data_IF_118701804937
#
_entry.id   IF_118701804937
#
_cell.length_a   1.000
_cell.length_b   1.000
_cell.length_c   1.000
_cell.angle_alpha   90.00
_cell.angle_beta   90.00
_cell.angle_gamma   90.00
#
_symmetry.space_group_name_H-M   'P 1'
#
loop_
_entity.id
_entity.type
_entity.pdbx_description
1 polymer ?
#
# COMPACT_ATOMS: atom_id res chain seq x y z
N UNK A 1 16.62 -3.33 -4.81
CA UNK A 1 16.69 -4.52 -4.20
C UNK A 1 17.57 -4.04 -2.59
N UNK A 2 18.68 -3.54 -2.83
CA UNK A 2 19.44 -2.97 -1.68
C UNK A 2 19.21 -2.05 -0.77
N UNK A 3 18.44 -0.99 -1.33
CA UNK A 3 17.26 -0.46 -0.68
C UNK A 3 16.10 -0.92 0.28
N UNK A 4 15.52 -2.25 -0.47
CA UNK A 4 14.64 -3.03 0.57
C UNK A 4 15.40 -3.70 1.95
N UNK A 5 16.68 -4.38 1.44
CA UNK A 5 17.11 -5.03 2.36
C UNK A 5 18.27 -4.03 3.33
N UNK A 6 17.82 -2.74 3.42
CA UNK A 6 19.56 -2.15 4.04
C UNK A 6 18.55 -1.92 5.68
N UNK A 7 19.99 -2.25 6.46
CA UNK A 7 19.56 -1.68 7.79
C UNK A 7 18.40 -0.99 8.40
N UNK A 8 18.89 0.17 7.62
CA UNK A 8 17.91 1.74 7.63
C UNK A 8 16.43 1.14 7.36
N UNK A 9 15.87 0.59 5.99
CA UNK A 9 14.47 0.46 5.85
C UNK A 9 13.89 -1.04 6.90
N UNK A 10 15.15 -1.73 7.17
CA UNK A 10 14.20 -2.51 8.41
C UNK A 10 14.15 -2.13 9.73
N UNK A 11 14.85 -1.10 10.25
CA UNK A 11 14.66 -0.68 11.47
C UNK A 11 13.45 0.60 10.90
N UNK A 12 13.17 0.74 9.95
CA UNK A 12 12.02 1.91 9.27
C UNK A 12 10.94 1.35 9.56
N UNK A 13 10.98 -0.24 9.26
CA UNK A 13 9.63 -0.99 8.81
C UNK A 13 8.84 -1.17 10.19
N UNK A 14 9.97 -1.95 10.65
CA UNK A 14 9.78 -2.41 12.64
C UNK A 14 9.52 -1.39 13.57
N UNK A 15 9.69 -0.29 13.39
CA UNK A 15 9.51 1.11 14.19
C UNK A 15 8.00 1.38 13.47
N UNK A 16 7.29 1.15 12.40
CA UNK A 16 6.03 1.59 11.90
C UNK A 16 5.50 0.47 11.91
N UNK A 17 5.81 -0.91 11.54
CA UNK A 17 4.91 -1.72 12.57
C UNK A 17 4.72 -1.67 13.90
N UNK A 18 5.24 -1.09 14.51
CA UNK A 18 5.22 -1.11 15.83
C UNK A 18 4.14 -0.29 16.60
N UNK A 19 3.78 0.77 15.38
CA UNK A 19 2.49 1.29 15.82
C UNK A 19 1.29 1.09 15.93
N UNK A 20 0.99 -0.28 15.28
CA UNK A 20 -0.56 -1.11 15.22
C UNK A 20 -0.50 -1.79 16.79
N UNK A 21 -1.58 -2.14 17.03
CA UNK A 21 -1.74 -3.43 17.86
C UNK A 21 -1.71 -4.29 17.39
N UNK A 22 -0.42 -5.03 16.93
CA UNK A 22 -0.32 -6.37 16.87
C UNK A 22 -0.16 -7.84 17.40
N UNK A 23 -0.37 -8.08 18.74
CA UNK A 23 -1.26 -9.38 19.64
C UNK A 23 -2.13 -8.21 20.40
N UNK A 24 -2.91 -9.30 20.31
CA UNK A 24 -4.43 -9.50 20.88
C UNK A 24 -4.86 -10.67 21.32
N UNK A 25 -5.39 -11.06 23.03
CA UNK A 25 -6.16 -11.96 23.54
C UNK A 25 -5.44 -13.55 23.22
N UNK A 26 -3.98 -13.10 23.34
CA UNK A 26 -3.13 -14.55 23.36
C UNK A 26 -2.50 -14.70 21.66
N UNK A 27 -2.96 -14.03 20.60
CA UNK A 27 -2.66 -14.04 19.32
C UNK A 27 -1.85 -13.30 18.95
N UNK A 28 -0.80 -13.54 17.97
CA UNK A 28 0.05 -12.48 17.20
C UNK A 28 -0.19 -12.33 16.01
N UNK A 29 -0.98 -11.15 15.51
CA UNK A 29 -0.95 -11.42 14.10
C UNK A 29 -0.21 -11.20 13.02
N UNK A 30 1.25 -10.52 13.60
CA UNK A 30 2.27 -10.55 12.43
C UNK A 30 3.48 -10.25 13.25
N UNK A 31 4.33 -10.63 12.94
CA UNK A 31 5.78 -10.03 13.26
C UNK A 31 6.10 -8.94 12.82
N UNK A 32 6.09 -7.31 13.54
CA UNK A 32 6.43 -6.32 13.47
C UNK A 32 8.20 -5.76 13.21
N UNK A 33 9.35 -7.27 13.65
CA UNK A 33 10.23 -6.78 13.69
C UNK A 33 10.52 -7.37 12.08
N UNK A 34 10.07 -8.01 11.02
CA UNK A 34 10.75 -8.54 10.00
C UNK A 34 9.09 -8.12 9.14
N UNK A 35 9.80 -7.39 7.68
CA UNK A 35 8.44 -7.27 6.59
C UNK A 35 9.57 -8.48 5.72
N UNK A 36 8.42 -8.22 4.66
CA UNK A 36 8.50 -9.69 3.57
C UNK A 36 8.95 -8.32 2.63
N UNK A 37 9.75 -8.95 1.73
CA UNK A 37 10.81 -8.37 0.52
C UNK A 37 9.23 -8.40 -0.26
N UNK A 38 8.01 -7.28 -0.15
CA UNK A 38 7.29 -6.77 -1.84
C UNK A 38 7.86 -5.87 -2.89
N UNK A 39 8.61 -6.73 -3.66
CA UNK A 39 8.87 -6.22 -5.05
C UNK A 39 7.78 -5.22 -5.79
N UNK A 40 7.63 -4.09 -5.38
CA UNK A 40 7.06 -2.94 -6.62
C UNK A 40 8.04 -2.28 -7.59
N UNK A 41 7.39 -1.64 -8.44
CA UNK A 41 7.75 -0.97 -9.55
C UNK A 41 8.71 0.51 -9.05
N UNK A 42 8.71 1.22 -9.59
CA UNK A 42 9.62 2.77 -9.51
C UNK A 42 8.96 3.40 -10.46
N UNK A 43 8.65 4.83 -10.18
CA UNK A 43 7.64 5.74 -10.81
C UNK A 43 8.90 6.67 -11.14
N UNK A 44 9.57 7.05 -12.59
CA UNK A 44 10.42 8.32 -13.01
C UNK A 44 9.94 9.48 -13.86
N UNK A 45 10.18 10.28 -13.56
CA UNK A 45 9.18 11.70 -14.19
C UNK A 45 10.20 12.55 -14.15
N UNK A 46 10.83 12.57 -15.42
CA UNK A 46 12.04 13.92 -16.23
C UNK A 46 11.42 15.56 -15.85
N UNK A 47 12.04 16.37 -16.04
CA UNK A 47 11.70 17.56 -16.11
C UNK A 47 11.01 17.95 -17.02
N UNK A 48 10.12 18.72 -17.37
CA UNK A 48 9.23 18.96 -18.60
C UNK A 48 7.77 18.15 -18.86
N UNK A 49 7.70 17.14 -17.98
CA UNK A 49 6.34 16.25 -17.89
C UNK A 49 5.11 16.77 -17.62
N UNK A 50 3.88 17.01 -18.35
CA UNK A 50 2.31 16.94 -17.64
C UNK A 50 1.57 15.59 -18.00
N UNK A 51 0.95 15.91 -16.74
CA UNK A 51 0.19 14.93 -16.75
C UNK A 51 -0.89 15.44 -15.65
N UNK A 52 -1.97 14.30 -15.56
CA UNK A 52 -3.75 14.89 -15.20
C UNK A 52 -3.24 14.28 -13.75
N UNK A 53 -2.54 13.41 -13.14
CA UNK A 53 -2.11 12.77 -11.91
C UNK A 53 -2.74 11.84 -11.51
N UNK A 54 -3.12 11.31 -10.36
CA UNK A 54 -4.45 10.26 -10.09
C UNK A 54 -5.58 10.59 -9.11
N UNK A 55 -6.37 10.54 -9.35
CA UNK A 55 -7.44 10.99 -8.59
C UNK A 55 -7.46 9.95 -6.68
N UNK A 56 -8.32 10.52 -6.34
CA UNK A 56 -8.12 9.79 -4.24
C UNK A 56 -8.73 8.47 -4.22
N UNK A 57 -8.06 8.09 -3.62
CA UNK A 57 -8.69 6.58 -3.85
C UNK A 57 -7.69 5.88 -2.34
N UNK A 58 -8.51 4.53 -2.22
CA UNK A 58 -7.87 3.55 -1.16
C UNK A 58 -7.71 2.66 -2.31
N UNK A 59 -6.28 1.58 -1.98
CA UNK A 59 -5.93 0.49 -2.03
C UNK A 59 -6.26 -0.64 -1.47
N UNK A 60 -5.81 -1.75 -1.19
CA UNK A 60 -5.86 -2.84 -0.35
C UNK A 60 -7.63 -3.42 -0.41
N UNK A 61 -8.09 -4.08 -1.60
CA UNK A 61 -9.67 -4.42 -1.98
C UNK A 61 -10.33 -2.73 -1.55
N UNK A 62 -11.41 -3.26 -2.62
CA UNK A 62 -12.40 -1.96 -2.76
C UNK A 62 -13.94 -2.79 -2.38
N UNK A 63 -14.15 -3.40 -3.13
CA UNK A 63 -15.85 -4.22 -2.74
C UNK A 63 -15.70 -5.17 -1.86
N UNK A 64 -14.47 -5.78 -1.25
CA UNK A 64 -14.29 -6.15 -0.60
C UNK A 64 -14.30 -5.94 0.89
N UNK A 65 -13.95 -4.81 0.86
CA UNK A 65 -14.09 -4.35 2.39
C UNK A 65 -15.60 -4.22 3.01
N UNK A 66 -16.85 -4.59 2.40
CA UNK A 66 -18.00 -4.84 2.35
C UNK A 66 -18.22 -6.30 2.42
N UNK A 67 -17.62 -6.92 1.52
CA UNK A 67 -18.20 -8.09 1.37
C UNK A 67 -17.52 -9.62 1.80
N UNK A 68 -16.03 -9.34 2.28
CA UNK A 68 -15.20 -10.12 2.70
C UNK A 68 -15.28 -10.40 4.50
N UNK A 69 -15.46 -11.87 4.49
CA UNK A 69 -15.97 -12.37 5.88
C UNK A 69 -14.72 -11.29 7.39
N UNK A 70 -13.42 -11.68 6.60
CA UNK A 70 -12.38 -11.01 7.37
C UNK A 70 -12.25 -9.36 7.62
N UNK A 71 -12.82 -8.41 6.81
CA UNK A 71 -13.34 -7.09 6.79
C UNK A 71 -14.21 -6.99 7.48
N UNK A 72 -15.39 -7.96 7.26
CA UNK A 72 -16.48 -7.76 8.24
C UNK A 72 -16.25 -7.31 9.81
N UNK A 73 -14.72 -8.59 9.91
CA UNK A 73 -14.36 -9.03 11.46
C UNK A 73 -13.39 -7.51 11.73
N UNK A 74 -12.62 -6.93 10.52
CA UNK A 74 -12.21 -5.70 10.66
C UNK A 74 -12.63 -4.75 10.98
N UNK A 75 -13.95 -4.17 10.43
CA UNK A 75 -14.84 -3.37 10.50
C UNK A 75 -15.91 -3.79 11.25
N UNK A 76 -15.89 -4.33 11.99
CA UNK A 76 -17.26 -4.88 12.84
C UNK A 76 -17.73 -3.88 13.79
N UNK A 77 -16.55 -2.46 14.35
CA UNK A 77 -17.04 -1.85 15.02
C UNK A 77 -17.72 -1.04 14.52
N UNK A 78 -17.38 -0.63 13.40
CA UNK A 78 -18.14 0.63 11.84
C UNK A 78 -19.17 0.55 11.52
N UNK A 79 -19.78 -1.29 11.24
CA UNK A 79 -21.50 -1.81 10.87
C UNK A 79 -21.85 -2.09 12.20
N UNK A 80 -21.38 -2.12 13.30
CA UNK A 80 -22.29 -2.32 14.68
C UNK A 80 -22.83 -0.66 14.82
N UNK A 81 -22.42 0.30 14.81
CA UNK A 81 -22.86 1.13 14.96
C UNK A 81 -21.89 1.82 16.21
N UNK A 82 -20.82 0.78 17.09
CA UNK A 82 -20.14 1.49 18.11
C UNK A 82 -18.59 2.25 17.70
N UNK A 83 -18.56 3.47 16.69
CA UNK A 83 -17.56 4.30 15.71
C UNK A 83 -16.50 4.42 16.55
N UNK A 84 -16.96 4.45 17.91
CA UNK A 84 -15.42 5.18 19.04
C UNK A 84 -14.89 4.48 19.15
N UNK A 85 -15.41 3.19 18.92
CA UNK A 85 -14.52 1.93 18.96
C UNK A 85 -13.42 1.03 18.20
N UNK A 86 -14.15 1.31 17.44
CA UNK A 86 -13.16 1.50 16.10
C UNK A 86 -11.60 2.18 16.31
N UNK A 87 -10.75 0.95 16.12
CA UNK A 87 -9.31 1.87 15.74
C UNK A 87 -8.91 1.20 14.45
N UNK A 88 -8.04 1.70 13.61
CA UNK A 88 -7.31 1.52 12.56
C UNK A 88 -6.19 0.82 12.77
N UNK A 89 -5.81 1.14 14.06
CA UNK A 89 -4.46 0.53 13.90
C UNK A 89 -4.79 -0.49 14.55
N UNK A 90 -5.80 -1.68 14.92
CA UNK A 90 -6.14 -2.91 15.14
C UNK A 90 -5.39 -3.62 14.29
N UNK A 91 -4.14 -4.54 14.30
CA UNK A 91 -4.02 -5.92 13.31
C UNK A 91 -5.05 -7.03 13.02
N UNK A 92 -6.04 -7.12 14.04
CA UNK A 92 -7.08 -8.11 14.05
C UNK A 92 -7.60 -8.40 12.82
N UNK A 93 -7.60 -9.49 12.64
CA UNK A 93 -8.03 -10.14 11.06
C UNK A 93 -7.65 -9.47 9.71
N UNK A 94 -6.70 -8.25 9.79
CA UNK A 94 -6.13 -7.89 8.40
C UNK A 94 -5.47 -8.59 7.61
N UNK A 95 -4.75 -9.97 8.30
CA UNK A 95 -3.94 -10.87 8.15
C UNK A 95 -4.64 -11.92 7.23
N UNK A 96 -5.87 -11.84 7.07
CA UNK A 96 -7.11 -12.93 6.86
C UNK A 96 -7.71 -12.36 5.69
N UNK A 97 -7.63 -11.29 5.20
CA UNK A 97 -8.00 -10.73 4.07
C UNK A 97 -7.07 -11.55 2.80
N UNK A 98 -7.81 -11.74 1.89
CA UNK A 98 -7.86 -12.05 0.38
C UNK A 98 -8.48 -10.88 -1.05
N UNK A 99 -7.76 -10.56 -1.14
CA UNK A 99 -8.07 -10.20 -2.18
C UNK A 99 -9.39 -10.70 -3.30
N UNK A 100 -10.12 -10.06 -3.86
CA UNK A 100 -10.47 -11.30 -5.45
C UNK A 100 -10.03 -11.37 -6.43
N UNK A 101 -9.52 -12.13 -7.26
CA UNK A 101 -9.05 -11.92 -8.33
C UNK A 101 -9.86 -11.72 -9.49
N UNK A 102 -9.25 -10.41 -10.06
CA UNK A 102 -9.81 -10.07 -11.69
C UNK A 102 -8.71 -10.39 -12.64
N UNK A 103 -8.88 -10.74 -14.03
CA UNK A 103 -8.04 -11.42 -14.99
C UNK A 103 -7.23 -10.31 -15.20
N UNK A 104 -5.91 -10.34 -15.25
CA UNK A 104 -4.92 -9.16 -15.89
C UNK A 104 -4.78 -8.19 -14.86
N UNK A 105 -5.46 -7.81 -13.87
CA UNK A 105 -5.39 -6.65 -12.81
C UNK A 105 -4.51 -6.99 -11.56
N UNK A 106 -4.01 -5.44 -11.59
CA UNK A 106 -3.14 -5.76 -10.81
C UNK A 106 -3.69 -5.57 -8.91
N UNK A 107 -3.06 -6.70 -7.98
CA UNK A 107 -3.83 -6.73 -6.87
C UNK A 107 -2.69 -6.53 -5.95
N UNK A 108 -3.20 -7.09 -4.61
CA UNK A 108 -2.42 -6.74 -4.05
C UNK A 108 -2.51 -8.13 -2.83
N UNK A 109 -1.13 -8.98 -3.22
CA UNK A 109 -1.83 -10.31 -2.02
C UNK A 109 -0.86 -10.30 -0.79
N UNK A 110 -0.45 -9.43 -0.65
CA UNK A 110 0.09 -9.10 0.77
C UNK A 110 -0.80 -8.20 1.81
N UNK A 111 -0.36 -8.20 3.04
CA UNK A 111 -0.86 -7.57 3.98
C UNK A 111 -0.02 -6.18 3.97
N UNK A 112 -0.31 -4.76 3.98
CA UNK A 112 0.53 -3.70 4.24
C UNK A 112 -0.10 -2.51 5.52
N UNK A 113 0.66 -2.80 6.25
CA UNK A 113 0.39 -1.69 7.72
C UNK A 113 0.73 -0.77 6.59
N UNK A 114 1.99 -0.01 6.34
CA UNK A 114 2.22 1.01 5.41
C UNK A 114 2.05 0.77 3.92
N UNK A 115 2.04 1.79 2.96
CA UNK A 115 1.88 2.15 1.61
C UNK A 115 3.42 2.70 2.39
N UNK A 116 4.41 2.93 1.15
CA UNK A 116 5.12 3.83 1.54
C UNK A 116 6.43 4.05 0.11
N UNK A 117 7.30 5.17 -0.36
CA UNK A 117 8.10 4.83 -1.40
C UNK A 117 9.46 5.86 -0.48
N UNK A 118 10.40 5.46 -1.62
CA UNK A 118 11.81 6.64 -1.10
C UNK A 118 12.06 7.39 -1.90
N UNK A 119 12.31 8.50 -2.12
CA UNK A 119 12.38 9.65 -2.63
C UNK A 119 14.20 9.38 -3.37
N UNK A 120 14.04 8.86 -5.01
CA UNK A 120 15.35 9.20 -5.88
C UNK A 120 15.49 10.24 -6.30
N UNK A 121 15.14 11.22 -6.07
CA UNK A 121 15.35 12.72 -6.56
C UNK A 121 14.35 13.81 -5.30
N UNK A 122 15.13 15.29 -5.06
CA UNK A 122 14.61 15.78 -4.61
C UNK A 122 12.70 16.21 -5.02
N UNK A 123 11.91 16.37 -4.21
CA UNK A 123 10.36 16.72 -4.84
C UNK A 123 10.17 17.95 -4.23
N UNK A 124 10.02 18.98 -4.94
CA UNK A 124 9.37 20.27 -5.68
C UNK A 124 7.89 20.24 -5.14
N UNK A 125 8.29 21.88 -4.01
CA UNK A 125 6.14 21.55 -3.81
C UNK A 125 5.24 22.41 -5.39
N UNK A 126 4.32 21.20 -5.14
CA UNK A 126 3.25 21.64 -6.25
C UNK A 126 3.82 21.06 -7.99
N UNK A 127 4.74 20.34 -7.74
CA UNK A 127 5.42 19.49 -8.87
C UNK A 127 4.73 18.38 -9.20
N UNK A 128 3.17 18.14 -8.86
CA UNK A 128 2.26 16.66 -9.14
C UNK A 128 2.50 15.96 -8.09
N UNK A 129 2.73 16.15 -6.50
CA UNK A 129 2.89 15.71 -5.58
C UNK A 129 1.96 14.67 -5.05
N UNK A 130 2.23 13.28 -4.13
CA UNK A 130 1.42 13.03 -3.00
C UNK A 130 0.64 13.86 -2.73
N UNK A 131 -0.50 13.55 -2.41
CA UNK A 131 -1.94 14.16 -1.66
C UNK A 131 -2.03 13.01 -0.25
N UNK A 132 -2.13 12.97 0.71
CA UNK A 132 -3.21 12.11 1.33
C UNK A 132 -4.45 12.95 2.10
N UNK A 133 -5.62 11.99 2.54
CA UNK A 133 -6.40 12.61 3.63
C UNK A 133 -5.44 11.96 5.46
N UNK A 134 -4.95 13.38 5.98
CA UNK A 134 -4.25 12.47 7.27
C UNK A 134 -5.29 12.08 8.67
N UNK A 135 -6.09 11.37 8.10
CA UNK A 135 -7.40 10.93 8.97
C UNK A 135 -7.24 9.72 9.12
N UNK A 136 -6.60 8.44 9.56
CA UNK A 136 -6.71 6.75 9.38
C UNK A 136 -8.19 6.63 9.31
N UNK A 137 -8.99 6.82 10.62
CA UNK A 137 -10.60 6.65 10.61
C UNK A 137 -11.76 7.08 9.96
N UNK A 138 -11.02 8.07 8.45
CA UNK A 138 -11.84 7.95 7.36
C UNK A 138 -12.30 6.78 6.46
N UNK A 139 -11.32 5.87 6.81
CA UNK A 139 -12.28 4.63 6.05
C UNK A 139 -13.47 4.29 6.38
N UNK A 140 -14.11 4.63 7.85
CA UNK A 140 -14.85 4.77 8.59
C UNK A 140 -16.58 5.43 8.02
N UNK A 141 -16.36 6.88 7.62
CA UNK A 141 -16.93 7.55 6.91
C UNK A 141 -17.03 6.78 5.75
N UNK A 142 -16.28 6.43 4.75
CA UNK A 142 -15.89 5.41 3.09
C UNK A 142 -16.99 4.51 3.65
N UNK A 143 -16.92 3.82 4.88
CA UNK A 143 -17.55 1.97 4.79
C UNK A 143 -19.15 2.37 4.94
N UNK A 144 -19.84 3.50 5.93
CA UNK A 144 -21.20 3.72 5.85
C UNK A 144 -21.74 4.61 5.04
N UNK A 145 -20.73 5.01 4.03
CA UNK A 145 -21.25 6.41 2.98
C UNK A 145 -22.23 6.01 2.00
N UNK A 146 -21.92 4.70 1.69
CA UNK A 146 -23.14 3.69 0.46
C UNK A 146 -24.53 3.41 0.94
N UNK A 147 -24.44 3.33 2.55
CA UNK A 147 -25.89 2.99 3.44
C UNK A 147 -26.95 3.90 3.55
N UNK A 148 -26.25 5.25 3.18
CA UNK A 148 -27.11 6.55 3.26
C UNK A 148 -28.57 6.09 1.83
N UNK A 149 -29.58 6.58 2.30
CA UNK A 149 -30.77 6.97 1.53
C UNK A 149 -30.56 7.48 0.41
N UNK A 150 -29.67 8.27 -0.27
CA UNK A 150 -29.49 8.83 -1.36
C UNK A 150 -28.15 8.00 -1.99
N UNK A 151 -28.22 7.09 -1.92
CA UNK A 151 -27.56 5.80 -2.53
C UNK A 151 -28.04 4.84 -3.48
N UNK A 152 -28.14 4.76 -4.79
CA UNK A 152 -28.66 3.35 -5.41
C UNK A 152 -28.26 2.17 -4.87
N UNK A 153 -29.69 1.34 -4.42
CA UNK A 153 -29.33 0.37 -3.64
C UNK A 153 -28.53 -0.61 -4.10
N UNK A 154 -28.48 -0.62 -5.53
CA UNK A 154 -27.17 -1.36 -6.03
C UNK A 154 -25.93 -1.08 -6.50
N UNK A 155 -25.61 0.35 -5.55
CA UNK A 155 -24.68 1.18 -5.73
C UNK A 155 -23.17 1.22 -4.60
N UNK A 156 -21.91 1.09 -4.64
CA UNK A 156 -21.11 1.74 -3.47
C UNK A 156 -20.53 3.09 -3.88
N UNK A 157 -21.03 3.72 -4.50
CA UNK A 157 -20.46 5.14 -4.01
C UNK A 157 -19.61 5.09 -5.41
N UNK A 158 -19.14 4.76 -6.56
CA UNK A 158 -18.58 3.92 -7.71
C UNK A 158 -17.25 2.74 -7.34
N UNK A 159 -17.39 1.81 -6.45
CA UNK A 159 -16.85 1.08 -6.27
C UNK A 159 -16.98 0.03 -7.43
N UNK A 160 -16.17 -0.59 -8.05
CA UNK A 160 -16.37 -1.39 -9.00
C UNK A 160 -15.19 -2.84 -8.56
N UNK A 161 -15.59 -4.11 -9.13
CA UNK A 161 -14.53 -5.21 -9.06
C UNK A 161 -13.20 -4.86 -9.85
N UNK A 162 -11.96 -5.46 -9.58
CA UNK A 162 -10.80 -5.07 -10.12
C UNK A 162 -10.05 -3.51 -10.40
N UNK A 163 -10.98 -2.69 -9.72
CA UNK A 163 -10.76 -1.20 -9.26
C UNK A 163 -10.77 -0.73 -7.98
N UNK A 164 -8.98 0.20 -7.90
CA UNK A 164 -9.37 0.69 -6.30
C UNK A 164 -10.17 1.44 -5.92
N UNK A 165 -10.61 1.65 -4.74
CA UNK A 165 -11.50 2.11 -4.25
C UNK A 165 -11.59 3.48 -4.52
N UNK A 166 -12.60 4.56 -4.99
CA UNK A 166 -12.54 5.84 -5.51
C UNK A 166 -13.01 7.04 -4.18
N UNK A 167 -12.39 7.71 -4.12
CA UNK A 167 -12.79 8.74 -3.24
C UNK A 167 -13.17 10.06 -4.20
N UNK A 168 -14.35 10.98 -4.30
CA UNK A 168 -14.83 11.98 -5.32
C UNK A 168 -15.60 12.68 -4.21
N UNK A 169 -15.27 14.10 -5.02
CA UNK A 169 -15.97 15.15 -4.20
C UNK A 169 -17.36 14.93 -4.39
N UNK A 170 -18.24 14.07 -5.34
CA UNK A 170 -19.73 13.76 -5.28
C UNK A 170 -20.20 13.08 -4.19
N UNK A 171 -19.25 12.28 -3.34
CA UNK A 171 -19.78 11.30 -2.69
C UNK A 171 -18.73 11.31 -1.28
N UNK A 172 -17.66 12.10 -1.25
CA UNK A 172 -17.09 12.23 -0.26
C UNK A 172 -16.69 13.68 0.31
N UNK A 173 -17.69 14.89 -0.05
CA UNK A 173 -16.87 16.38 -0.03
C UNK A 173 -15.80 16.58 1.20
N UNK A 174 -16.46 15.88 2.38
CA UNK A 174 -15.68 16.38 3.66
C UNK A 174 -14.20 16.07 3.42
N UNK A 175 -14.45 14.33 2.85
CA UNK A 175 -12.69 13.64 3.08
C UNK A 175 -11.44 14.96 1.54
N UNK A 176 -12.18 15.00 0.94
CA UNK A 176 -11.60 16.14 -0.22
C UNK A 176 -11.10 17.06 0.48
N UNK A 177 -11.73 17.75 0.74
CA UNK A 177 -11.07 19.63 1.91
C UNK A 177 -10.28 18.92 2.80
N UNK A 178 -9.96 17.59 3.26
CA UNK A 178 -8.73 17.41 4.18
C UNK A 178 -7.14 16.99 3.36
N UNK A 179 -7.23 16.59 1.94
CA UNK A 179 -6.52 16.55 1.24
C UNK A 179 -5.46 17.24 1.00
N UNK A 180 -4.20 16.76 1.73
CA UNK A 180 -3.30 17.34 1.92
C UNK A 180 -1.65 17.03 1.39
N UNK A 181 -1.18 18.02 0.72
CA UNK A 181 0.32 17.58 -0.14
C UNK A 181 1.40 16.99 0.97
N UNK A 182 2.50 16.18 0.65
CA UNK A 182 3.48 15.70 1.43
C UNK A 182 4.37 17.32 1.41
N UNK A 183 5.04 17.49 2.09
CA UNK A 183 6.27 18.64 2.40
C UNK A 183 6.94 18.67 0.90
N UNK A 184 7.92 19.40 0.61
CA UNK A 184 8.82 19.16 0.01
C UNK A 184 10.36 17.96 0.80
N UNK A 185 10.93 17.26 -0.20
CA UNK A 185 11.85 16.40 -0.04
C UNK A 185 12.61 16.44 -0.74
N UNK A 186 14.27 16.08 0.08
CA UNK A 186 15.05 15.47 -0.52
C UNK A 186 15.65 14.18 -0.78
N UNK A 187 16.25 13.66 -2.37
CA UNK A 187 15.90 12.31 -2.25
C UNK A 187 17.10 11.62 -0.57
N UNK A 188 16.65 10.54 -0.98
CA UNK A 188 16.20 9.71 0.40
C UNK A 188 15.84 9.76 1.33
N UNK A 189 14.85 10.97 1.12
CA UNK A 189 13.97 10.77 2.43
C UNK A 189 12.59 9.94 1.95
N UNK A 190 11.50 9.21 3.11
CA UNK A 190 10.66 8.82 2.59
C UNK A 190 9.58 9.12 3.13
N UNK A 191 8.24 8.84 2.47
CA UNK A 191 7.01 8.98 3.29
C UNK A 191 6.22 7.95 3.03
N UNK A 192 5.47 7.67 4.13
CA UNK A 192 4.51 6.39 4.48
C UNK A 192 3.13 6.85 5.38
N UNK A 193 1.99 5.98 4.62
CA UNK A 193 0.80 6.31 4.67
C UNK A 193 0.19 4.94 5.38
N UNK A 194 -0.85 4.38 6.10
CA UNK A 194 -1.57 3.75 6.60
C UNK A 194 -2.55 3.17 5.50
N UNK A 195 -2.87 1.86 5.80
CA UNK A 195 -2.97 0.88 4.36
C UNK A 195 -4.15 1.59 4.07
N UNK A 196 -4.89 1.83 4.87
CA UNK A 196 -6.65 2.70 4.75
C UNK A 196 -6.51 4.20 4.33
N UNK A 197 -5.28 4.67 4.36
CA UNK A 197 -5.50 6.23 3.82
C UNK A 197 -5.19 6.15 2.66
N UNK A 198 -6.35 7.52 2.61
CA UNK A 198 -6.82 8.53 1.51
C UNK A 198 -5.65 8.88 0.68
N UNK A 199 -5.68 8.35 -0.75
CA UNK A 199 -4.54 9.11 -1.21
C UNK A 199 -4.58 9.43 -2.65
N UNK A 200 -3.69 10.38 -3.34
CA UNK A 200 -3.86 10.67 -4.49
C UNK A 200 -1.95 11.20 -5.15
N UNK A 201 -2.42 11.60 -6.46
CA UNK A 201 -0.98 12.47 -7.18
C UNK A 201 -1.73 13.83 -7.82
N UNK A 202 -1.45 14.50 -7.56
CA UNK A 202 -1.77 16.14 -8.16
C UNK A 202 -1.45 15.88 -9.71
N UNK A 203 -1.93 17.00 -10.65
CA UNK A 203 -2.34 16.87 -11.44
C UNK A 203 -0.60 17.84 -11.76
N UNK A 204 0.31 17.93 -12.71
CA UNK A 204 1.23 19.08 -13.31
C UNK A 204 1.05 19.21 -14.72
N UNK A 205 1.81 20.21 -14.81
CA UNK A 205 2.07 21.16 -16.18
C UNK A 205 3.69 21.09 -16.48
N UNK A 206 4.18 21.03 -17.46
CA UNK A 206 5.47 21.67 -17.44
C UNK A 206 6.40 20.91 -15.82
N UNK A 207 6.10 19.76 -15.32
CA UNK A 207 6.70 19.77 -14.33
C UNK A 207 8.60 20.42 -13.84
N UNK A 208 8.32 20.83 -12.96
CA UNK A 208 10.17 21.25 -12.52
C UNK A 208 10.99 19.77 -11.69
N UNK A 209 12.39 20.33 -12.28
CA UNK A 209 13.16 18.82 -11.09
C UNK A 209 12.66 17.45 -11.76
N UNK A 210 12.96 16.37 -11.06
CA UNK A 210 12.49 15.07 -11.45
C UNK A 210 11.45 14.78 -10.43
N UNK A 211 10.40 13.49 -10.41
CA UNK A 211 9.98 12.90 -9.84
C UNK A 211 10.11 11.82 -9.42
N UNK A 212 10.90 11.28 -9.19
CA UNK A 212 11.59 9.70 -8.86
C UNK A 212 11.24 9.09 -7.81
N UNK A 213 10.35 8.06 -8.10
CA UNK A 213 10.30 7.13 -6.34
C UNK A 213 10.58 5.86 -6.80
N UNK A 214 10.61 5.22 -5.35
CA UNK A 214 10.83 3.67 -5.18
C UNK A 214 10.08 3.11 -4.47
N UNK A 215 8.90 2.47 -4.58
CA UNK A 215 8.00 1.88 -4.22
C UNK A 215 8.55 0.69 -2.89
N UNK A 216 8.34 0.64 -2.08
CA UNK A 216 8.53 0.09 -0.83
C UNK A 216 7.73 0.31 0.43
N UNK A 217 6.56 -1.03 0.35
CA UNK A 217 6.00 -0.94 1.80
C UNK A 217 6.39 -1.30 2.67
N UNK A 218 5.65 -1.27 4.08
CA UNK A 218 6.03 -1.76 5.43
C UNK A 218 5.23 -3.27 5.02
N UNK A 219 5.28 -4.59 5.06
CA UNK A 219 4.49 -5.46 4.96
C UNK A 219 5.07 -7.15 5.89
N UNK A 220 4.87 -6.79 7.07
CA UNK A 220 4.88 -7.51 8.51
C UNK A 220 4.73 -8.55 8.06
N UNK A 221 5.92 -9.48 8.62
CA UNK A 221 5.95 -11.12 8.54
C UNK A 221 4.58 -11.64 9.16
N UNK A 222 3.66 -12.72 8.19
CA UNK A 222 2.97 -13.42 8.64
C UNK A 222 2.45 -14.50 7.57
N UNK A 223 1.44 -15.42 8.07
CA UNK A 223 1.26 -16.64 7.50
C UNK A 223 1.02 -16.30 5.86
N UNK A 224 0.14 -15.64 5.74
CA UNK A 224 -0.45 -14.50 4.05
C UNK A 224 1.11 -14.30 3.69
N UNK A 225 1.71 -13.37 4.23
CA UNK A 225 2.71 -12.36 3.70
C UNK A 225 4.75 -13.64 3.25
N UNK A 226 4.55 -14.48 4.40
CA UNK A 226 5.29 -15.71 3.63
C UNK A 226 5.18 -16.61 2.75
N UNK A 227 3.53 -16.67 2.74
CA UNK A 227 3.33 -17.50 1.82
C UNK A 227 3.78 -17.03 -0.37
N UNK A 228 3.64 -15.65 -0.16
CA UNK A 228 4.07 -14.54 -0.90
C UNK A 228 5.39 -14.33 -1.28
N UNK A 229 6.01 -14.33 -0.13
CA UNK A 229 7.51 -13.58 -0.19
C UNK A 229 8.09 -15.09 -0.98
N UNK A 230 7.55 -16.34 -0.62
CA UNK A 230 8.19 -17.91 -1.31
C UNK A 230 8.11 -17.25 -2.55
N UNK A 231 6.71 -16.81 -3.31
CA UNK A 231 6.80 -16.45 -4.91
C UNK A 231 7.61 -15.38 -5.11
N UNK A 232 7.85 -14.65 -4.43
CA UNK A 232 9.03 -13.76 -4.65
C UNK A 232 10.34 -14.42 -5.11
N UNK A 233 10.69 -15.38 -4.00
CA UNK A 233 12.33 -15.37 -3.97
C UNK A 233 12.58 -16.22 -5.72
N UNK A 234 10.74 -17.02 -6.06
CA UNK A 234 11.44 -17.56 -6.65
C UNK A 234 10.93 -16.51 -8.48
N UNK A 235 10.58 -15.60 -8.39
CA UNK A 235 10.34 -14.77 -9.33
C UNK A 235 12.01 -13.86 -9.45
N UNK A 236 12.45 -13.70 -8.47
CA UNK A 236 13.86 -12.77 -8.00
C UNK A 236 14.69 -13.70 -8.90
N UNK A 237 14.97 -15.18 -8.54
CA UNK A 237 15.73 -15.93 -8.95
C UNK A 237 16.01 -16.02 -10.93
N UNK A 238 14.26 -16.03 -11.34
CA UNK A 238 14.17 -15.80 -12.71
C UNK A 238 14.00 -14.72 -13.44
N UNK A 239 13.80 -13.57 -12.29
CA UNK A 239 14.11 -12.01 -12.84
C UNK A 239 12.49 -11.85 -13.95
N UNK A 240 11.70 -12.56 -13.58
CA UNK A 240 10.64 -12.55 -13.86
C UNK A 240 9.32 -11.08 -12.90
N UNK A 241 8.63 -10.80 -13.61
CA UNK A 241 7.50 -9.86 -13.01
C UNK A 241 7.19 -10.55 -11.76
N UNK A 242 6.99 -10.11 -10.51
CA UNK A 242 6.67 -10.44 -9.25
C UNK A 242 4.58 -10.68 -9.69
N UNK A 243 4.36 -11.63 -8.99
CA UNK A 243 2.67 -12.24 -9.54
C UNK A 243 1.61 -11.43 -9.00
N UNK A 244 1.83 -9.73 -8.39
CA UNK A 244 0.58 -9.01 -8.10
C UNK A 244 0.96 -7.82 -9.50
N UNK A 245 1.84 -8.27 -10.59
CA UNK A 245 2.10 -7.35 -11.36
C UNK A 245 1.85 -7.93 -12.93
N UNK A 246 1.13 -7.08 -13.96
CA UNK A 246 1.25 -7.81 -15.15
C UNK A 246 2.56 -8.53 -15.71
N UNK A 247 2.34 -9.83 -16.38
CA UNK A 247 3.36 -11.06 -16.83
C UNK A 247 4.43 -9.98 -18.12
N UNK A 248 5.33 -9.07 -17.82
CA UNK A 248 6.07 -8.39 -18.83
C UNK A 248 7.15 -9.00 -18.68
N UNK A 249 7.88 -9.66 -17.56
CA UNK A 249 8.97 -10.59 -17.29
C UNK A 249 10.92 -9.92 -18.34
N UNK A 250 10.33 -8.50 -18.23
CA UNK A 250 11.64 -7.55 -19.02
C UNK A 250 13.33 -8.12 -18.59
N UNK A 251 12.89 -8.45 -17.25
CA UNK A 251 14.56 -8.28 -16.45
C UNK A 251 15.04 -9.94 -16.10
N UNK A 252 14.33 -10.59 -17.06
CA UNK A 252 14.87 -11.90 -17.16
C UNK A 252 16.37 -12.16 -17.95
N UNK A 253 16.67 -11.86 -18.64
CA UNK A 253 17.63 -11.40 -19.46
C UNK A 253 18.55 -10.58 -19.68
N UNK A 254 18.09 -9.64 -18.59
CA UNK A 254 19.02 -8.09 -17.98
C UNK A 254 20.38 -8.78 -17.36
N UNK A 255 21.90 -8.05 -18.03
CA UNK A 255 22.62 -7.90 -17.09
C UNK A 255 23.15 -7.36 -16.05
N UNK A 256 23.32 -7.33 -14.55
CA UNK A 256 23.80 -6.78 -13.75
C UNK A 256 22.83 -6.91 -12.95
N UNK A 257 21.65 -7.59 -13.14
CA UNK A 257 20.66 -7.76 -11.90
C UNK A 257 20.58 -7.97 -10.72
N UNK A 258 20.50 -7.76 -9.63
CA UNK A 258 20.44 -8.93 -8.29
C UNK A 258 20.11 -9.74 -7.84
N UNK A 259 20.99 -10.67 -7.50
CA UNK A 259 20.28 -12.27 -7.61
C UNK A 259 20.19 -12.63 -6.18
N UNK A 260 19.84 -13.88 -6.31
CA UNK A 260 19.71 -14.41 -4.66
C UNK A 260 21.19 -14.57 -3.78
N UNK A 261 22.77 -14.05 -4.25
CA UNK A 261 23.43 -14.20 -3.86
C UNK A 261 23.98 -13.25 -3.03
N UNK A 262 23.10 -11.92 -3.48
CA UNK A 262 23.33 -10.81 -3.34
C UNK A 262 22.63 -10.31 -1.80
N UNK A 263 21.81 -11.48 -1.64
CA UNK A 263 21.06 -11.40 -0.25
C UNK A 263 21.55 -11.02 1.06
N UNK A 264 21.70 -10.15 1.36
CA UNK A 264 22.10 -9.89 3.00
C UNK A 264 21.25 -10.59 4.04
N UNK A 265 21.56 -10.88 5.72
CA UNK A 265 20.63 -11.55 6.53
C UNK A 265 19.40 -10.95 6.67
N UNK A 266 19.02 -9.63 6.33
CA UNK A 266 17.65 -9.10 6.23
C UNK A 266 17.53 -9.63 5.29
N UNK A 267 17.44 -9.42 3.76
CA UNK A 267 17.22 -10.14 2.69
C UNK A 267 16.61 -11.57 2.62
N UNK A 268 17.30 -12.05 3.51
CA UNK A 268 16.98 -14.09 3.35
C UNK A 268 15.62 -14.07 4.65
N UNK A 269 15.87 -13.23 5.73
CA UNK A 269 14.76 -13.65 6.57
C UNK A 269 13.54 -12.77 5.87
N UNK A 270 13.56 -12.19 5.08
CA UNK A 270 12.49 -11.55 4.60
C UNK A 270 12.05 -11.82 3.27
N UNK A 271 12.53 -12.90 2.73
CA UNK A 271 12.20 -14.27 1.52
C UNK A 271 11.84 -15.43 2.27
N UNK A 272 11.63 -15.26 3.56
CA UNK A 272 11.29 -16.61 4.47
C UNK A 272 12.72 -17.94 4.61
N UNK A 273 13.86 -17.23 3.98
CA UNK A 273 14.66 -18.49 3.48
C UNK A 273 15.88 -18.92 4.85
N UNK A 274 16.47 -19.80 5.26
CA UNK A 274 16.93 -20.65 5.98
C UNK A 274 18.07 -19.12 6.61
N UNK A 275 18.66 -18.89 7.65
CA UNK A 275 19.84 -17.77 7.86
C UNK A 275 21.06 -18.62 9.11
#
# INVERSE_FOLDING_TARGET
MQARQSDEMAAVQSFLNRLWRFEQNGKRWFDPDVSVIYPDRIRRRPPGTTSKGLGAHTDSGALERWLLPAYQQVFANVFNGNIDAYDPWDAAHRTEVEEYTVDNTTKCSVFRTFQGWTALSDMIPGQGLLHVVPIPEAMAYVLLRPLLDDVPEDELCGVAPGRVLPISEQWHPLLIKALSSIPALNAGDSVWWHCDIIHSVAPVENQQGWGNVMYIPAAPMCEKNLAYAQKVKIALEKGASPGDFPREDYEASWQGRFTLEDLNIHGKRALGMPV
#
